data_IF_270288635159
#
_entry.id   IF_270288635159
#
_cell.length_a   1.000
_cell.length_b   1.000
_cell.length_c   1.000
_cell.angle_alpha   90.00
_cell.angle_beta   90.00
_cell.angle_gamma   90.00
#
_symmetry.space_group_name_H-M   'P 1'
#
loop_
_entity.id
_entity.type
_entity.pdbx_description
1 polymer ?
#
# COMPACT_ATOMS: atom_id res chain seq x y z
N UNK A 1 -12.14 -12.25 -18.24
CA UNK A 1 -11.30 -11.29 -18.54
C UNK A 1 -10.12 -10.98 -17.59
N UNK A 2 -8.82 -11.67 -18.22
CA UNK A 2 -7.67 -11.54 -16.59
C UNK A 2 -7.87 -9.70 -16.53
N UNK A 3 -7.42 -9.49 -15.60
CA UNK A 3 -8.17 -8.18 -14.98
C UNK A 3 -6.47 -8.05 -14.79
N UNK A 4 -5.53 -7.41 -15.36
CA UNK A 4 -4.07 -7.10 -15.10
C UNK A 4 -3.59 -6.66 -13.74
N UNK A 5 -3.16 -7.80 -12.90
CA UNK A 5 -2.89 -7.21 -11.44
C UNK A 5 -1.68 -5.52 -11.59
N UNK A 6 -2.55 -4.65 -11.17
CA UNK A 6 -1.67 -3.30 -10.70
C UNK A 6 -0.71 -3.71 -9.22
N UNK A 7 0.33 -3.34 -9.43
CA UNK A 7 1.10 -2.91 -8.61
C UNK A 7 1.96 -1.47 -8.33
N UNK A 8 1.35 -1.07 -6.79
CA UNK A 8 2.52 0.18 -6.61
C UNK A 8 3.53 0.24 -5.50
N UNK A 9 4.15 0.80 -5.21
CA UNK A 9 5.37 1.03 -4.47
C UNK A 9 4.58 2.09 -3.35
N UNK A 10 4.96 1.47 -2.06
CA UNK A 10 4.69 2.89 -1.03
C UNK A 10 6.15 2.49 -0.07
N UNK A 11 5.90 3.58 0.50
CA UNK A 11 7.03 4.11 1.15
C UNK A 11 6.46 4.92 2.49
N UNK A 12 6.93 4.12 3.97
CA UNK A 12 6.38 4.45 5.34
C UNK A 12 7.26 5.97 5.66
N UNK A 13 5.88 6.79 6.09
CA UNK A 13 6.10 8.31 6.27
C UNK A 13 6.26 8.37 8.02
N UNK A 14 5.06 7.89 8.34
CA UNK A 14 4.95 8.08 10.14
C UNK A 14 5.55 6.98 10.89
N UNK A 15 5.61 7.14 11.88
CA UNK A 15 6.46 6.03 13.03
C UNK A 15 5.41 4.71 13.02
N UNK A 16 4.12 5.12 13.03
CA UNK A 16 3.30 4.28 12.86
C UNK A 16 3.00 3.21 11.53
N UNK A 17 3.23 4.00 10.28
CA UNK A 17 3.61 2.84 9.31
C UNK A 17 4.75 2.62 9.03
N UNK A 18 5.74 2.56 9.33
CA UNK A 18 7.07 2.21 9.64
C UNK A 18 7.28 0.84 10.60
N UNK A 19 6.50 1.04 11.78
CA UNK A 19 5.96 -0.08 12.53
C UNK A 19 5.60 -1.65 11.53
N UNK A 20 4.02 -0.97 11.20
CA UNK A 20 3.88 -1.94 10.28
C UNK A 20 4.32 -1.93 8.95
N UNK A 21 5.54 -1.39 8.53
CA UNK A 21 6.20 -2.21 7.47
C UNK A 21 7.14 -2.92 7.81
N UNK A 22 7.99 -2.73 9.01
CA UNK A 22 8.36 -3.63 9.42
C UNK A 22 8.00 -5.08 9.87
N UNK A 23 6.96 -5.12 10.49
CA UNK A 23 6.23 -5.65 11.84
C UNK A 23 5.51 -7.05 10.48
N UNK A 24 4.59 -6.12 9.64
CA UNK A 24 3.97 -6.81 9.46
C UNK A 24 3.87 -7.06 7.52
N UNK A 25 4.27 -6.47 7.02
CA UNK A 25 4.61 -5.81 5.63
C UNK A 25 6.11 -6.73 5.12
N UNK A 26 6.90 -7.44 5.81
CA UNK A 26 8.48 -7.95 5.93
C UNK A 26 9.16 -7.26 4.98
N UNK A 27 8.96 -5.60 5.22
CA UNK A 27 9.72 -4.15 4.46
C UNK A 27 9.45 -4.38 2.96
N UNK A 28 8.59 -5.26 2.44
CA UNK A 28 7.87 -4.94 0.95
C UNK A 28 7.44 -4.13 1.13
N UNK A 29 8.03 -3.06 0.19
CA UNK A 29 7.55 -2.04 -0.77
C UNK A 29 6.49 -2.08 -1.87
N UNK A 30 6.59 -3.10 -2.43
CA UNK A 30 5.67 -3.42 -3.22
C UNK A 30 3.92 -4.09 -3.02
N UNK A 31 2.84 -3.12 -3.35
CA UNK A 31 1.70 -3.80 -2.88
C UNK A 31 0.99 -4.09 -4.05
N UNK A 32 -0.13 -4.62 -3.80
CA UNK A 32 -1.24 -5.17 -4.93
C UNK A 32 -2.33 -4.67 -5.11
N UNK A 33 -2.85 -3.46 -5.89
CA UNK A 33 -3.92 -2.65 -5.74
C UNK A 33 -5.23 -3.76 -5.82
N UNK A 34 -6.12 -4.03 -5.43
CA UNK A 34 -6.93 -4.73 -5.05
C UNK A 34 -8.33 -3.90 -5.54
N UNK A 35 -8.24 -2.38 -5.05
CA UNK A 35 -9.55 -1.54 -5.76
C UNK A 35 -8.97 0.20 -6.14
N UNK A 36 -9.55 0.32 -7.04
CA UNK A 36 -9.39 1.91 -6.71
C UNK A 36 -10.51 2.35 -6.77
N UNK A 37 -10.62 3.95 -5.96
CA UNK A 37 -11.46 4.76 -6.41
C UNK A 37 -11.15 6.34 -6.79
N UNK A 38 -11.66 6.94 -6.99
CA UNK A 38 -11.57 8.35 -7.29
C UNK A 38 -10.39 9.28 -6.70
N UNK A 39 -10.60 8.78 -5.66
CA UNK A 39 -9.36 9.77 -4.77
C UNK A 39 -8.25 8.73 -3.86
N UNK A 40 -8.22 7.28 -3.87
CA UNK A 40 -7.78 6.07 -3.59
C UNK A 40 -7.35 4.84 -3.59
N UNK A 41 -6.38 4.02 -3.11
CA UNK A 41 -6.10 2.71 -3.76
C UNK A 41 -6.19 2.07 -2.46
N UNK A 42 -6.89 1.06 -2.87
CA UNK A 42 -6.91 0.16 -1.97
C UNK A 42 -5.42 -1.25 -1.87
N UNK A 43 -4.66 -1.43 -1.22
CA UNK A 43 -3.32 -2.07 -0.89
C UNK A 43 -3.49 -3.35 -0.36
N UNK A 44 -3.26 -4.12 -0.98
CA UNK A 44 -2.90 -5.74 -0.24
C UNK A 44 -1.39 -6.13 -0.30
N UNK A 45 -0.53 -5.76 1.01
CA UNK A 45 0.80 -6.06 1.26
C UNK A 45 1.42 -7.54 0.47
N UNK A 46 2.20 -8.07 -0.08
CA UNK A 46 2.94 -8.54 -0.73
C UNK A 46 2.92 -10.05 0.21
N UNK A 47 2.78 -10.22 1.48
CA UNK A 47 2.77 -11.10 2.16
C UNK A 47 1.13 -11.34 2.67
N UNK A 48 0.34 -10.51 2.26
CA UNK A 48 -1.30 -10.74 2.39
C UNK A 48 -1.18 -10.30 3.64
N UNK A 49 -0.30 -10.10 4.47
CA UNK A 49 -0.95 -9.95 6.11
C UNK A 49 -1.45 -8.00 6.38
N UNK A 50 -0.89 -7.21 5.76
CA UNK A 50 -1.71 -6.30 5.39
C UNK A 50 -2.76 -5.38 4.25
N UNK A 51 -3.55 -4.79 4.58
CA UNK A 51 -4.86 -4.17 3.94
C UNK A 51 -5.02 -2.77 4.57
N UNK A 52 -5.00 -2.03 3.69
CA UNK A 52 -5.04 -0.71 3.62
C UNK A 52 -5.28 0.42 2.55
N UNK A 53 -6.18 1.59 2.86
CA UNK A 53 -6.74 2.51 1.87
C UNK A 53 -5.32 3.58 2.11
N UNK A 54 -4.95 3.98 0.77
CA UNK A 54 -4.07 4.81 0.48
C UNK A 54 -4.18 6.20 -0.13
N UNK A 55 -4.01 7.10 0.29
CA UNK A 55 -5.10 8.73 -0.84
C UNK A 55 -3.88 8.69 -1.87
N UNK A 56 -4.47 8.97 -3.07
CA UNK A 56 -3.34 9.42 -4.03
C UNK A 56 -2.98 10.73 -3.99
N UNK A 57 -4.05 11.62 -3.43
CA UNK A 57 -3.14 13.04 -3.85
C UNK A 57 -2.34 13.39 -2.23
N UNK A 58 -1.99 12.57 -1.65
CA UNK A 58 -1.02 12.43 -0.45
C UNK A 58 -1.58 11.81 0.89
N UNK A 59 -0.78 10.89 1.11
CA UNK A 59 -1.65 9.99 2.42
C UNK A 59 -0.64 10.63 3.83
N UNK A 60 -0.94 10.31 4.77
CA UNK A 60 -0.25 10.99 5.87
C UNK A 60 0.47 9.39 6.39
N UNK A 61 0.32 8.74 6.15
CA UNK A 61 1.57 7.47 6.63
C UNK A 61 2.47 6.43 5.43
N UNK A 62 1.58 7.00 4.56
CA UNK A 62 2.03 6.12 3.41
C UNK A 62 2.63 7.29 2.05
N UNK A 63 3.56 7.47 1.56
CA UNK A 63 4.50 7.90 0.41
C UNK A 63 3.80 7.09 -1.14
N UNK A 64 3.39 7.59 -1.90
CA UNK A 64 3.39 6.93 -3.36
C UNK A 64 4.09 6.71 -4.00
N UNK A 65 5.06 5.90 -4.78
CA UNK A 65 5.91 6.31 -5.41
C UNK A 65 6.19 5.66 -7.09
#
# INVERSE_FOLDING_TARGET
>A
MKTKTKFICVTPTSTHARDRFVNIMEKFHSCRVKETTECKYYLESLNKQYYFWVNKDGDQNWRLE
#
